data_IF_179068233343
#
_entry.id   IF_179068233343
#
_cell.length_a   1.000
_cell.length_b   1.000
_cell.length_c   1.000
_cell.angle_alpha   90.00
_cell.angle_beta   90.00
_cell.angle_gamma   90.00
#
_symmetry.space_group_name_H-M   'P 1'
#
loop_
_entity.id
_entity.type
_entity.pdbx_description
1 polymer ?
#
# COMPACT_ATOMS: atom_id res chain seq x y z
N UNK A 1 -7.40 -40.23 33.09
CA UNK A 1 -6.52 -38.89 33.49
C UNK A 1 -6.31 -38.15 32.49
N UNK A 2 -7.17 -37.10 32.17
CA UNK A 2 -7.14 -35.99 31.42
C UNK A 2 -5.85 -34.64 31.98
N UNK A 3 -5.13 -34.83 31.41
CA UNK A 3 -4.50 -33.23 31.69
C UNK A 3 -4.40 -32.32 30.88
N UNK A 4 -5.51 -31.36 31.35
CA UNK A 4 -5.78 -30.14 30.72
C UNK A 4 -4.85 -29.05 30.75
N UNK A 5 -3.70 -28.85 29.80
CA UNK A 5 -2.81 -28.25 30.03
C UNK A 5 -3.43 -27.09 29.36
N UNK A 6 -3.59 -25.68 29.87
CA UNK A 6 -3.85 -24.47 29.66
C UNK A 6 -2.67 -23.58 28.72
N UNK A 7 -3.12 -23.97 27.59
CA UNK A 7 -1.64 -23.18 26.48
C UNK A 7 -2.22 -21.65 26.62
N UNK A 8 -1.23 -20.88 27.41
CA UNK A 8 -1.09 -19.25 27.81
C UNK A 8 -0.45 -18.84 25.89
N UNK A 9 -1.87 -17.85 25.02
CA UNK A 9 -1.53 -17.29 24.00
C UNK A 9 -0.82 -15.88 24.77
N UNK A 10 0.15 -15.33 24.33
CA UNK A 10 0.22 -14.27 24.19
C UNK A 10 -0.26 -13.38 23.22
N UNK A 11 -1.15 -12.33 23.87
CA UNK A 11 -1.85 -11.58 22.88
C UNK A 11 -1.43 -10.04 23.24
N UNK A 12 -0.66 -9.42 22.13
CA UNK A 12 -0.06 -8.15 22.17
C UNK A 12 -1.59 -7.15 22.11
N UNK A 13 -1.93 -6.45 22.49
CA UNK A 13 -2.61 -5.35 22.93
C UNK A 13 -1.80 -4.24 21.59
N UNK A 14 -2.40 -4.16 20.62
CA UNK A 14 -1.68 -3.01 19.82
C UNK A 14 -3.25 -1.81 19.89
N UNK A 15 -3.00 -0.77 20.09
CA UNK A 15 -3.72 0.04 20.01
C UNK A 15 -3.90 0.95 18.62
N UNK A 16 -4.91 0.86 17.74
CA UNK A 16 -4.59 1.73 16.36
C UNK A 16 -5.10 2.94 17.08
N UNK A 17 -4.77 4.34 16.68
CA UNK A 17 -5.19 5.73 17.04
C UNK A 17 -4.95 6.13 15.56
N UNK A 18 -6.42 6.28 15.18
CA UNK A 18 -6.34 6.84 13.49
C UNK A 18 -7.43 8.24 14.06
N UNK A 19 -7.52 9.37 12.88
CA UNK A 19 -7.73 10.51 13.30
C UNK A 19 -9.36 10.02 12.84
N UNK A 20 -10.11 9.32 12.85
CA UNK A 20 -11.35 8.86 12.61
C UNK A 20 -11.96 9.57 11.23
N UNK A 21 -10.90 9.92 10.35
CA UNK A 21 -11.12 10.32 9.01
C UNK A 21 -10.93 9.31 8.12
N UNK A 22 -11.40 8.72 6.88
CA UNK A 22 -10.68 8.03 6.26
C UNK A 22 -11.17 8.87 4.60
N UNK A 23 -9.86 8.64 3.95
CA UNK A 23 -9.80 9.37 2.69
C UNK A 23 -9.74 8.72 1.56
N UNK A 24 -11.01 8.88 0.60
CA UNK A 24 -11.65 8.11 -0.42
C UNK A 24 -10.59 8.25 -1.30
N UNK A 25 -9.66 7.37 -1.82
CA UNK A 25 -8.44 7.38 -2.77
C UNK A 25 -9.28 7.13 -4.48
N UNK A 26 -9.31 7.82 -5.86
CA UNK A 26 -9.98 7.75 -6.75
C UNK A 26 -9.45 6.24 -7.45
N UNK A 27 -10.83 6.05 -7.84
CA UNK A 27 -10.38 4.43 -8.51
C UNK A 27 -10.12 5.18 -10.03
N UNK A 28 -9.34 3.63 -10.48
CA UNK A 28 -8.92 4.22 -12.36
C UNK A 28 -10.16 4.20 -12.87
N UNK A 29 -11.28 3.62 -12.60
CA UNK A 29 -12.22 3.69 -13.56
C UNK A 29 -13.66 4.04 -12.72
N UNK A 30 -14.52 4.30 -13.75
CA UNK A 30 -15.49 4.84 -13.64
C UNK A 30 -16.57 3.88 -12.57
N UNK A 31 -16.45 2.57 -13.10
CA UNK A 31 -16.70 1.42 -12.47
C UNK A 31 -15.39 0.39 -11.30
N UNK A 32 -15.41 0.76 -10.47
CA UNK A 32 -14.19 0.66 -9.74
C UNK A 32 -14.16 -0.91 -9.08
N UNK A 33 -15.09 -1.87 -10.22
CA UNK A 33 -14.92 -3.13 -10.12
C UNK A 33 -13.82 -3.84 -11.60
N UNK A 34 -14.35 -2.85 -12.61
CA UNK A 34 -13.27 -2.95 -13.73
C UNK A 34 -11.74 -3.47 -13.82
N UNK A 35 -11.13 -2.91 -12.79
CA UNK A 35 -9.91 -3.63 -12.72
C UNK A 35 -9.85 -3.01 -11.13
N UNK A 36 -9.49 -3.96 -10.28
CA UNK A 36 -9.19 -3.51 -8.81
C UNK A 36 -8.06 -4.05 -8.71
N UNK A 37 -7.46 -3.13 -7.62
CA UNK A 37 -5.72 -3.64 -7.30
C UNK A 37 -6.30 -4.79 -6.36
N UNK A 38 -5.15 -5.87 -6.59
CA UNK A 38 -4.96 -6.96 -5.83
C UNK A 38 -3.53 -7.00 -4.89
N UNK A 39 -2.97 -6.09 -4.82
CA UNK A 39 -1.36 -5.66 -3.98
C UNK A 39 -1.38 -4.30 -3.50
N UNK A 40 -0.93 -3.55 -2.43
CA UNK A 40 -0.50 -2.27 -2.18
C UNK A 40 0.56 -2.34 -1.14
N UNK A 41 1.50 -1.83 -1.18
CA UNK A 41 2.51 -1.14 -0.99
C UNK A 41 2.77 0.33 -0.07
N UNK A 42 3.57 0.17 0.66
CA UNK A 42 3.69 2.17 1.41
C UNK A 42 5.01 1.76 1.96
N UNK A 43 5.46 2.95 1.61
CA UNK A 43 7.23 3.20 1.56
C UNK A 43 7.52 4.15 1.75
N UNK A 44 8.99 4.23 0.84
CA UNK A 44 9.36 6.18 0.60
C UNK A 44 9.47 7.13 2.08
N UNK A 45 9.29 6.55 3.34
CA UNK A 45 9.00 7.88 4.14
C UNK A 45 10.34 8.09 5.08
N UNK A 46 11.42 7.44 4.18
CA UNK A 46 13.23 7.77 4.45
C UNK A 46 13.91 8.11 3.13
N UNK A 47 13.43 8.17 1.97
CA UNK A 47 13.66 9.08 1.10
C UNK A 47 14.43 10.45 1.41
N UNK A 48 16.10 10.13 0.33
CA UNK A 48 16.45 11.79 0.73
C UNK A 48 16.68 12.48 0.09
N UNK A 49 16.22 13.58 0.49
CA UNK A 49 16.19 14.77 -0.39
C UNK A 49 14.38 14.84 -0.45
N UNK A 50 13.94 14.24 0.31
CA UNK A 50 12.35 14.01 0.21
C UNK A 50 11.97 15.05 1.15
N UNK A 51 10.73 15.43 1.08
CA UNK A 51 9.62 16.53 1.65
C UNK A 51 9.71 15.81 3.12
N UNK A 52 9.22 16.54 4.28
CA UNK A 52 8.92 16.30 5.36
C UNK A 52 7.75 15.25 5.50
N UNK A 53 7.49 14.18 5.41
CA UNK A 53 6.58 13.38 5.71
C UNK A 53 5.43 13.00 4.36
N UNK A 54 6.39 13.32 3.40
CA UNK A 54 6.24 12.12 1.66
C UNK A 54 6.24 11.05 2.32
N UNK A 55 5.32 9.83 1.49
CA UNK A 55 5.52 8.91 1.54
C UNK A 55 5.11 8.19 0.04
N UNK A 56 5.50 7.33 -0.29
CA UNK A 56 5.31 6.24 -1.67
C UNK A 56 3.90 5.37 -1.72
N UNK A 57 3.15 5.02 -2.47
CA UNK A 57 2.12 4.23 -2.39
C UNK A 57 2.04 3.78 -3.59
N UNK A 58 2.39 2.25 -3.75
CA UNK A 58 2.68 1.72 -4.95
C UNK A 58 1.28 0.34 -4.88
N UNK A 59 1.00 0.33 -5.96
CA UNK A 59 -0.60 -0.73 -6.16
C UNK A 59 -0.16 -1.92 -7.40
N UNK A 60 -0.64 -3.05 -7.52
CA UNK A 60 -0.92 -4.04 -8.45
C UNK A 60 -2.50 -3.73 -9.11
N UNK A 61 -2.53 -4.19 -10.16
CA UNK A 61 -3.92 -4.15 -10.51
C UNK A 61 -4.33 -5.82 -11.09
N UNK A 62 -5.10 -6.21 -10.97
CA UNK A 62 -5.87 -7.76 -11.50
C UNK A 62 -5.37 -7.73 -12.50
N UNK A 63 -4.51 -6.86 -13.66
CA UNK A 63 -4.75 -7.12 -14.96
C UNK A 63 -2.91 -7.01 -15.04
N UNK A 64 -2.41 -7.13 -13.57
CA UNK A 64 -0.91 -7.09 -13.76
C UNK A 64 -0.18 -5.80 -13.65
N UNK A 65 -0.87 -4.64 -13.77
CA UNK A 65 -0.54 -3.59 -13.96
C UNK A 65 0.03 -2.70 -13.05
N UNK A 66 0.93 -2.30 -12.98
CA UNK A 66 1.74 -1.76 -11.39
C UNK A 66 1.50 -0.24 -11.76
N UNK A 67 0.86 0.43 -10.78
CA UNK A 67 0.77 1.67 -10.49
C UNK A 67 0.77 2.37 -9.05
N UNK A 68 1.63 3.54 -9.33
CA UNK A 68 1.70 4.23 -8.08
C UNK A 68 1.27 5.48 -7.62
N UNK A 69 0.78 6.27 -6.58
CA UNK A 69 -0.16 7.19 -6.44
C UNK A 69 0.85 8.48 -6.01
N UNK A 70 0.52 9.50 -7.31
CA UNK A 70 1.94 11.28 -6.52
C UNK A 70 0.76 11.37 -6.02
N UNK A 71 1.90 12.29 -5.40
CA UNK A 71 1.44 13.65 -4.24
C UNK A 71 1.02 13.30 -2.49
N UNK A 72 1.20 11.74 -2.30
CA UNK A 72 0.91 11.38 -1.22
C UNK A 72 1.76 12.01 -0.27
N UNK A 73 1.30 12.64 1.08
CA UNK A 73 2.02 13.16 2.03
C UNK A 73 0.96 13.05 3.39
N UNK A 74 1.46 13.22 4.51
CA UNK A 74 0.89 13.61 5.54
C UNK A 74 0.17 14.58 6.08
N UNK A 75 -0.36 15.76 5.02
CA UNK A 75 -1.09 16.35 4.85
C UNK A 75 -1.90 16.29 3.60
N UNK A 76 -1.74 15.74 2.99
CA UNK A 76 -2.83 14.61 1.68
C UNK A 76 -2.33 13.50 1.39
N UNK A 77 -2.78 12.59 2.57
CA UNK A 77 -2.66 11.30 2.51
C UNK A 77 -3.56 10.47 0.65
N UNK A 78 -4.11 11.25 0.67
CA UNK A 78 -5.14 11.03 -0.59
C UNK A 78 -4.26 10.69 -1.80
N UNK A 79 -3.32 11.95 -2.14
CA UNK A 79 -2.13 11.68 -2.92
C UNK A 79 -3.57 12.93 -3.99
N UNK A 80 -2.83 12.57 -5.44
CA UNK A 80 -3.34 13.27 -6.61
C UNK A 80 -3.94 12.22 -7.18
N UNK A 81 -2.59 11.50 -7.93
CA UNK A 81 -3.29 10.57 -8.95
C UNK A 81 -3.00 9.53 -9.10
N UNK A 82 -3.36 8.33 -9.65
CA UNK A 82 -2.42 6.94 -9.82
C UNK A 82 -1.73 7.39 -11.05
N UNK A 83 -0.65 6.55 -11.62
CA UNK A 83 0.00 6.85 -12.73
C UNK A 83 0.65 5.41 -12.22
N UNK A 84 0.74 5.20 -13.92
CA UNK A 84 0.93 3.71 -14.73
C UNK A 84 2.30 3.54 -15.11
N UNK A 85 2.69 2.43 -14.36
CA UNK A 85 4.24 2.24 -14.76
C UNK A 85 4.70 1.04 -16.03
N UNK A 86 5.62 1.31 -16.92
CA UNK A 86 5.40 0.35 -18.12
C UNK A 86 5.94 -0.55 -17.78
N UNK A 87 5.77 -1.49 -18.06
CA UNK A 87 6.24 -2.95 -17.42
C UNK A 87 6.98 -3.75 -19.09
N UNK A 88 7.99 -4.50 -18.80
CA UNK A 88 8.15 -5.20 -20.37
C UNK A 88 7.34 -5.60 -20.37
N UNK A 89 6.80 -6.50 -21.74
CA UNK A 89 6.33 -7.50 -22.86
C UNK A 89 6.24 -8.73 -21.74
N UNK A 90 4.69 -9.29 -21.41
CA UNK A 90 4.58 -10.08 -20.85
C UNK A 90 4.91 -10.34 -19.01
N UNK A 91 5.48 -9.51 -19.04
CA UNK A 91 5.78 -9.13 -17.47
C UNK A 91 4.02 -9.25 -16.90
N UNK A 92 3.67 -10.06 -16.07
CA UNK A 92 2.75 -9.48 -14.73
C UNK A 92 3.01 -9.64 -13.55
N UNK A 93 2.51 -8.56 -12.51
CA UNK A 93 2.82 -8.53 -11.05
C UNK A 93 1.55 -9.07 -10.78
N UNK A 94 2.09 -9.69 -9.63
CA UNK A 94 1.35 -9.86 -8.54
C UNK A 94 1.14 -9.55 -7.37
N UNK A 95 2.13 -8.95 -7.08
CA UNK A 95 2.81 -8.58 -5.68
C UNK A 95 3.33 -7.29 -5.99
N UNK A 96 3.56 -6.51 -4.37
CA UNK A 96 4.53 -5.76 -4.72
C UNK A 96 5.00 -5.45 -2.99
N UNK A 97 6.28 -4.66 -2.66
CA UNK A 97 6.98 -3.86 -1.36
C UNK A 97 7.47 -3.03 -1.85
N UNK A 98 7.54 -1.79 -1.20
CA UNK A 98 8.04 -0.14 -0.98
C UNK A 98 8.95 -0.52 -0.16
N UNK A 99 10.58 -0.38 0.13
CA UNK A 99 10.61 -0.41 1.61
C UNK A 99 10.87 1.47 1.84
N UNK A 100 11.35 1.51 3.38
CA UNK A 100 11.66 3.08 3.76
C UNK A 100 12.33 3.72 3.02
N UNK A 101 13.71 3.94 2.00
CA UNK A 101 14.32 4.16 0.91
C UNK A 101 13.82 4.82 0.48
N UNK A 102 12.48 4.36 -0.30
CA UNK A 102 12.19 4.59 -1.49
C UNK A 102 12.23 2.97 -3.05
N UNK A 103 13.19 2.11 -2.34
CA UNK A 103 13.14 1.23 -3.56
C UNK A 103 12.23 0.36 -3.19
N UNK A 104 11.74 -0.11 -4.52
CA UNK A 104 10.51 -0.82 -4.69
C UNK A 104 10.86 -2.14 -5.28
N UNK A 105 10.31 -3.02 -5.16
CA UNK A 105 10.24 -4.56 -5.76
C UNK A 105 9.04 -5.18 -6.15
N UNK A 106 8.76 -5.88 -7.02
CA UNK A 106 7.83 -6.17 -8.02
C UNK A 106 7.69 -7.63 -8.89
#
# INVERSE_FOLDING_TARGET
WSSCVRRRKWVRYRRYAAINSWCAIAPLHKDPTQEPFIDVSIGGTNVPGSAAGSMQVWAVTAYGRVMWRSGVSRVSPEGVRWNCVTMPPGCDVINISCGSTGLVWA
#
